data_IF_316463963922
#
_entry.id   IF_316463963922
#
_cell.length_a   1.000
_cell.length_b   1.000
_cell.length_c   1.000
_cell.angle_alpha   90.00
_cell.angle_beta   90.00
_cell.angle_gamma   90.00
#
_symmetry.space_group_name_H-M   'P 1'
#
loop_
_entity.id
_entity.type
_entity.pdbx_description
1 polymer ?
#
# COMPACT_ATOMS: atom_id res chain seq x y z
N UNK A 1 -15.80 3.11 6.79
CA UNK A 1 -14.92 2.63 7.71
C UNK A 1 -15.22 3.40 9.13
N UNK A 2 -15.17 3.25 10.43
CA UNK A 2 -15.81 4.28 11.47
C UNK A 2 -14.16 4.51 11.96
N UNK A 3 -13.85 6.01 11.51
CA UNK A 3 -12.24 6.69 11.47
C UNK A 3 -12.08 6.96 13.36
N UNK A 4 -13.05 5.92 14.56
CA UNK A 4 -12.95 5.81 15.95
C UNK A 4 -12.15 4.32 16.06
N UNK A 5 -12.54 3.71 15.21
CA UNK A 5 -11.92 2.15 15.40
C UNK A 5 -10.40 2.00 14.65
N UNK A 6 -10.34 2.72 13.95
CA UNK A 6 -8.85 3.22 12.88
C UNK A 6 -8.26 3.46 14.40
N UNK A 7 -8.77 4.68 15.19
CA UNK A 7 -7.72 5.49 15.77
C UNK A 7 -7.69 4.56 17.68
N UNK A 8 -8.78 3.85 17.55
CA UNK A 8 -8.44 2.75 18.72
C UNK A 8 -7.91 2.04 18.52
N UNK A 9 -7.03 1.08 17.42
CA UNK A 9 -6.32 0.16 17.16
C UNK A 9 -4.84 0.92 16.98
N UNK A 10 -4.63 1.88 16.82
CA UNK A 10 -3.72 3.26 16.81
C UNK A 10 -3.32 2.86 17.93
N UNK A 11 -4.00 3.27 19.15
CA UNK A 11 -3.86 3.76 20.18
C UNK A 11 -3.43 2.42 21.16
N UNK A 12 -4.29 1.47 20.64
CA UNK A 12 -4.21 0.33 21.79
C UNK A 12 -2.75 -0.79 21.32
N UNK A 13 -2.67 -0.45 20.06
CA UNK A 13 -1.39 -1.14 19.07
C UNK A 13 -0.29 -0.28 19.37
N UNK A 14 0.05 1.39 20.00
CA UNK A 14 1.28 1.54 19.77
C UNK A 14 2.51 1.15 20.71
N UNK A 15 1.89 0.62 21.80
CA UNK A 15 2.89 0.09 22.94
C UNK A 15 3.39 -1.62 21.89
N UNK A 16 2.47 -2.33 21.70
CA UNK A 16 2.94 -3.49 20.83
C UNK A 16 3.78 -3.26 19.46
N UNK A 17 3.33 -2.76 18.61
CA UNK A 17 4.09 -2.40 17.58
C UNK A 17 5.42 -1.80 17.44
N UNK A 18 6.04 -1.04 18.74
CA UNK A 18 7.01 -0.30 18.86
C UNK A 18 8.04 -1.53 19.06
N UNK A 19 7.75 -3.19 19.45
CA UNK A 19 8.18 -4.14 20.01
C UNK A 19 8.10 -5.23 18.93
N UNK A 20 7.25 -5.04 18.40
CA UNK A 20 7.07 -5.88 17.14
C UNK A 20 7.44 -5.77 15.69
N UNK A 21 7.30 -4.58 15.68
CA UNK A 21 7.26 -3.84 14.32
C UNK A 21 8.91 -3.30 13.87
N UNK A 22 9.57 -2.75 15.20
CA UNK A 22 10.61 -2.41 15.64
C UNK A 22 11.15 -1.53 13.79
N UNK A 23 10.46 -0.57 13.32
CA UNK A 23 10.79 -0.38 11.85
C UNK A 23 11.40 0.79 11.61
N UNK A 24 12.70 1.48 11.10
CA UNK A 24 13.19 2.39 10.74
C UNK A 24 12.19 2.78 9.41
N UNK A 25 11.82 4.47 8.75
CA UNK A 25 11.10 4.91 8.40
C UNK A 25 12.19 5.64 7.56
N UNK A 26 12.52 5.59 6.18
CA UNK A 26 13.63 6.10 5.08
C UNK A 26 12.96 6.45 4.10
N UNK A 27 12.86 7.90 3.98
CA UNK A 27 12.69 9.00 2.98
C UNK A 27 13.29 9.44 1.79
N UNK A 28 13.29 8.73 0.68
CA UNK A 28 13.50 9.71 -0.33
C UNK A 28 13.93 10.69 -0.15
N UNK A 29 13.10 11.78 -0.38
CA UNK A 29 13.16 12.90 0.07
C UNK A 29 12.54 13.61 1.29
N UNK A 30 13.33 14.09 1.97
CA UNK A 30 13.00 14.04 3.51
C UNK A 30 12.40 15.82 2.98
N UNK A 31 13.03 16.44 2.23
CA UNK A 31 12.43 18.30 2.05
C UNK A 31 11.17 18.22 1.53
N UNK A 32 10.37 17.45 0.75
CA UNK A 32 9.51 17.12 0.04
C UNK A 32 8.12 16.32 0.88
N UNK A 33 8.79 15.07 1.61
CA UNK A 33 7.86 14.44 2.16
C UNK A 33 7.81 14.23 3.63
N UNK A 34 6.87 14.40 4.33
CA UNK A 34 7.18 14.22 5.58
C UNK A 34 5.66 12.84 6.12
N UNK A 35 6.01 12.13 7.42
CA UNK A 35 4.98 11.29 7.86
C UNK A 35 3.69 11.40 8.04
N UNK A 36 3.55 12.83 7.08
CA UNK A 36 1.59 13.21 7.53
C UNK A 36 1.29 12.85 5.78
N UNK A 37 0.43 12.25 5.90
CA UNK A 37 -0.78 12.42 4.22
C UNK A 37 -1.26 13.33 4.30
N UNK A 38 -1.47 14.10 3.89
CA UNK A 38 -2.39 15.46 3.87
C UNK A 38 -3.58 15.08 3.05
N UNK A 39 -3.54 14.26 1.95
CA UNK A 39 -4.30 14.46 1.04
C UNK A 39 -4.84 12.84 0.54
N UNK A 40 -5.75 12.08 0.39
CA UNK A 40 -6.13 11.03 -0.11
C UNK A 40 -4.84 10.46 -1.41
N UNK A 41 -4.59 9.39 -0.86
CA UNK A 41 -3.40 8.85 -1.62
C UNK A 41 -3.55 7.29 -2.49
N UNK A 42 -2.65 6.80 -3.20
CA UNK A 42 -3.03 5.49 -3.31
C UNK A 42 -1.65 4.72 -2.88
N UNK A 43 -1.38 4.24 -1.95
CA UNK A 43 -0.14 3.74 -1.47
C UNK A 43 0.15 1.96 -1.64
N UNK A 44 1.32 2.14 -2.61
CA UNK A 44 2.00 0.96 -3.18
C UNK A 44 2.78 0.32 -2.46
N UNK A 45 2.92 -1.04 -2.27
CA UNK A 45 4.09 -1.90 -1.66
C UNK A 45 4.47 -2.89 -2.54
N UNK A 46 5.66 -3.81 -2.16
CA UNK A 46 5.54 -5.06 -2.27
C UNK A 46 5.07 -5.86 -0.78
N UNK A 47 4.68 -6.83 -1.04
CA UNK A 47 4.37 -7.81 -0.03
C UNK A 47 5.03 -8.94 0.31
N UNK A 48 5.37 -9.01 1.68
CA UNK A 48 6.11 -9.27 2.24
C UNK A 48 5.15 -10.51 3.35
N UNK A 49 4.55 -10.12 4.61
CA UNK A 49 3.88 -10.76 4.96
C UNK A 49 2.53 -10.47 5.36
N UNK A 50 1.50 -11.41 6.09
CA UNK A 50 0.13 -10.59 6.15
C UNK A 50 0.14 -9.09 7.58
N UNK A 51 1.31 -9.14 7.99
CA UNK A 51 1.49 -7.91 8.66
C UNK A 51 1.83 -6.63 8.21
N UNK A 52 2.18 -6.74 6.67
CA UNK A 52 2.56 -5.41 6.19
C UNK A 52 1.42 -4.07 6.43
N UNK A 53 0.00 -4.19 6.34
CA UNK A 53 -1.01 -3.41 6.56
C UNK A 53 -0.61 -3.10 7.93
N UNK A 54 -0.09 -3.90 8.62
CA UNK A 54 0.10 -3.16 10.51
C UNK A 54 1.37 -2.19 10.00
N UNK A 55 2.16 -2.41 9.42
CA UNK A 55 3.43 -1.32 9.01
C UNK A 55 3.05 -0.36 8.51
N UNK A 56 2.38 -0.53 7.63
CA UNK A 56 1.81 0.95 6.94
C UNK A 56 0.94 1.93 7.51
N UNK A 57 -0.09 1.28 8.39
CA UNK A 57 -0.92 1.89 9.75
C UNK A 57 -0.42 2.58 10.26
N UNK A 58 0.77 2.03 10.99
CA UNK A 58 1.88 2.59 11.69
C UNK A 58 2.28 4.04 11.15
N UNK A 59 3.08 3.56 9.99
CA UNK A 59 3.76 4.47 9.65
C UNK A 59 3.17 5.96 9.14
N UNK A 60 1.75 5.92 8.30
CA UNK A 60 1.16 6.81 8.56
C UNK A 60 0.08 6.99 9.53
N UNK A 61 0.67 6.95 10.97
CA UNK A 61 0.03 7.44 11.76
C UNK A 61 -1.40 8.41 11.80
N UNK A 62 -1.44 9.73 11.01
CA UNK A 62 -2.52 10.17 10.64
C UNK A 62 -3.87 10.16 9.88
N UNK A 63 -3.27 8.82 8.53
CA UNK A 63 -4.14 9.03 7.65
C UNK A 63 -4.97 7.54 8.07
N UNK A 64 -6.05 7.52 7.51
CA UNK A 64 -6.62 6.51 7.99
C UNK A 64 -6.82 5.73 6.28
N UNK A 65 -5.95 4.13 6.61
CA UNK A 65 -5.61 3.66 5.41
C UNK A 65 -6.44 2.16 5.45
N UNK A 66 -7.33 2.15 4.53
CA UNK A 66 -7.97 1.04 3.68
C UNK A 66 -7.00 -0.16 3.18
N UNK A 67 -7.20 -1.05 3.37
CA UNK A 67 -6.20 -2.55 2.44
C UNK A 67 -7.44 -3.22 1.51
N UNK A 68 -6.50 -3.36 0.06
CA UNK A 68 -7.19 -4.12 -0.38
C UNK A 68 -6.86 -5.45 0.13
N UNK A 69 -7.75 -6.34 0.23
CA UNK A 69 -7.34 -7.78 0.86
C UNK A 69 -8.54 -8.57 -0.15
N UNK A 70 -7.81 -9.77 -0.40
CA UNK A 70 -8.25 -10.90 -1.06
C UNK A 70 -8.91 -11.73 -0.45
N UNK A 71 -10.33 -12.00 -0.94
CA UNK A 71 -11.46 -12.82 -0.54
C UNK A 71 -11.14 -13.64 1.03
N UNK A 72 -10.21 -14.62 0.22
CA UNK A 72 -9.71 -15.65 1.11
C UNK A 72 -8.93 -15.42 2.66
N UNK A 73 -8.21 -14.50 2.69
CA UNK A 73 -7.98 -13.53 4.23
C UNK A 73 -8.81 -12.74 4.75
N UNK A 74 -9.76 -12.23 3.68
CA UNK A 74 -11.04 -11.12 4.52
C UNK A 74 -12.03 -12.58 5.28
N UNK A 75 -12.55 -13.07 4.65
CA UNK A 75 -13.36 -14.44 4.96
C UNK A 75 -12.62 -15.43 6.32
N UNK A 76 -11.59 -15.20 6.13
CA UNK A 76 -10.76 -16.64 6.62
C UNK A 76 -11.64 -17.12 8.13
N UNK A 77 -12.07 -15.83 9.17
CA UNK A 77 -12.64 -16.58 10.06
C UNK A 77 -13.42 -15.03 10.86
N UNK A 78 -14.48 -15.59 11.77
CA UNK A 78 -15.26 -14.77 11.97
C UNK A 78 -14.76 -13.26 12.47
N UNK A 79 -13.74 -13.63 13.52
CA UNK A 79 -12.52 -12.32 13.96
C UNK A 79 -11.96 -11.47 12.41
N UNK A 80 -11.35 -11.99 11.61
CA UNK A 80 -10.85 -11.44 10.58
C UNK A 80 -11.82 -10.97 9.62
N UNK A 81 -13.04 -11.47 9.55
CA UNK A 81 -13.65 -10.79 9.04
C UNK A 81 -14.28 -9.29 9.87
N UNK A 82 -14.28 -9.43 10.81
CA UNK A 82 -14.72 -8.21 11.92
C UNK A 82 -13.67 -7.42 11.72
N UNK A 83 -12.43 -7.29 11.95
CA UNK A 83 -11.30 -6.42 11.86
C UNK A 83 -11.35 -5.81 10.39
N UNK A 84 -11.21 -6.94 9.35
CA UNK A 84 -10.88 -6.37 8.08
C UNK A 84 -12.03 -5.08 7.69
N UNK A 85 -13.51 -5.75 7.78
CA UNK A 85 -14.61 -4.62 7.97
C UNK A 85 -14.30 -3.14 8.68
N UNK A 86 -13.93 -3.59 10.21
CA UNK A 86 -13.80 -2.34 10.85
C UNK A 86 -12.26 -1.19 10.43
N UNK A 87 -11.88 -2.08 9.82
CA UNK A 87 -10.41 -1.52 9.06
C UNK A 87 -10.75 -0.52 7.92
N UNK A 88 -12.32 -0.88 7.20
CA UNK A 88 -12.55 -0.43 6.11
C UNK A 88 -12.07 -1.03 4.96
N UNK A 89 -11.68 -2.64 5.09
CA UNK A 89 -10.73 -3.29 4.09
C UNK A 89 -11.54 -3.62 2.61
N UNK A 90 -11.22 -3.18 1.62
CA UNK A 90 -12.24 -3.21 0.33
C UNK A 90 -11.70 -4.96 -0.31
N UNK A 91 -12.66 -5.96 -0.39
CA UNK A 91 -12.52 -7.12 -0.51
C UNK A 91 -12.16 -7.36 -2.38
N UNK A 92 -11.37 -8.34 -2.77
CA UNK A 92 -11.29 -8.57 -3.70
C UNK A 92 -11.35 -9.97 -3.89
N UNK A 93 -11.75 -10.52 -5.25
CA UNK A 93 -11.71 -11.96 -5.39
C UNK A 93 -11.09 -11.48 -6.81
N UNK A 94 -10.17 -12.23 -6.87
CA UNK A 94 -8.94 -12.75 -7.84
C UNK A 94 -9.10 -13.24 -9.20
N UNK A 95 -10.28 -13.99 -9.06
CA UNK A 95 -10.65 -14.80 -10.01
C UNK A 95 -11.78 -14.85 -10.44
N UNK A 96 -12.58 -13.73 -9.74
CA UNK A 96 -13.71 -13.10 -10.38
C UNK A 96 -13.28 -11.75 -11.44
N UNK A 97 -14.09 -11.94 -12.72
CA UNK A 97 -13.91 -10.50 -14.00
C UNK A 97 -15.10 -9.49 -13.01
N UNK A 98 -15.30 -9.24 -11.43
CA UNK A 98 -15.92 -8.13 -11.04
C UNK A 98 -14.72 -7.41 -10.35
N UNK A 99 -15.38 -5.82 -11.39
CA UNK A 99 -14.32 -4.98 -11.04
C UNK A 99 -15.03 -3.98 -9.69
N UNK A 100 -15.94 -4.62 -9.13
CA UNK A 100 -17.07 -3.58 -8.34
C UNK A 100 -16.26 -2.44 -7.29
N UNK A 101 -14.92 -3.59 -6.82
CA UNK A 101 -13.85 -3.24 -5.57
C UNK A 101 -13.15 -1.97 -6.27
N UNK A 102 -13.23 -1.66 -7.53
CA UNK A 102 -12.50 -0.72 -8.05
C UNK A 102 -13.34 0.79 -7.11
N UNK A 103 -14.64 0.84 -7.57
CA UNK A 103 -15.52 1.49 -7.13
C UNK A 103 -15.51 1.94 -5.99
N UNK A 104 -15.39 1.12 -4.91
CA UNK A 104 -15.68 0.93 -3.50
C UNK A 104 -14.43 1.75 -3.30
N UNK A 105 -13.13 1.19 -3.65
CA UNK A 105 -11.73 1.71 -3.53
C UNK A 105 -11.56 3.42 -3.75
N UNK A 106 -12.45 4.05 -4.98
CA UNK A 106 -12.58 5.13 -5.22
C UNK A 106 -13.14 6.39 -4.18
N UNK A 107 -14.42 5.43 -3.64
CA UNK A 107 -15.33 5.72 -2.94
C UNK A 107 -14.89 6.11 -1.83
N UNK A 108 -13.90 5.45 -1.20
CA UNK A 108 -13.08 5.14 0.19
C UNK A 108 -11.84 6.27 0.06
N UNK A 109 -11.22 7.25 -0.83
CA UNK A 109 -10.30 7.89 -1.90
C UNK A 109 -11.54 9.62 -1.40
N UNK A 110 -12.47 9.14 -1.97
CA UNK A 110 -13.40 10.71 -1.95
C UNK A 110 -13.69 10.95 -0.28
N UNK A 111 -14.01 10.02 0.16
CA UNK A 111 -14.41 10.14 1.33
C UNK A 111 -12.97 10.45 2.61
N UNK A 112 -12.15 10.76 2.21
CA UNK A 112 -10.92 11.49 2.68
C UNK A 112 -9.97 10.29 3.11
N UNK A 113 -10.21 9.24 2.92
CA UNK A 113 -9.20 7.78 3.49
C UNK A 113 -8.24 7.82 2.22
N UNK A 114 -7.20 7.09 2.65
CA UNK A 114 -6.13 6.53 1.46
C UNK A 114 -5.95 4.93 1.63
N UNK A 115 -5.79 4.15 0.43
CA UNK A 115 -5.67 2.89 -0.12
C UNK A 115 -4.42 2.29 0.49
N UNK A 116 -4.35 1.31 0.63
CA UNK A 116 -2.90 0.41 0.56
C UNK A 116 -3.59 -0.69 -0.41
N UNK A 117 -2.61 -0.91 -1.58
CA UNK A 117 -2.50 -2.07 -2.76
C UNK A 117 -1.34 -3.10 -2.60
N UNK A 118 -1.25 -3.89 -2.46
CA UNK A 118 0.17 -4.41 -2.80
C UNK A 118 -0.39 -5.20 -4.70
N UNK A 119 0.69 -4.31 -5.40
CA UNK A 119 0.18 -4.90 -6.83
C UNK A 119 0.48 -6.51 -7.25
N UNK A 120 1.67 -6.80 -6.38
CA UNK A 120 1.96 -8.21 -6.83
C UNK A 120 0.90 -8.95 -6.66
N UNK A 121 -0.30 -8.76 -6.20
CA UNK A 121 -1.77 -9.97 -6.09
C UNK A 121 -1.71 -11.01 -5.18
N UNK A 122 -0.16 -11.10 -4.85
CA UNK A 122 0.03 -12.11 -3.46
C UNK A 122 1.24 -12.18 -2.75
N UNK A 123 1.47 -12.74 -2.08
CA UNK A 123 2.95 -13.27 -1.63
C UNK A 123 3.85 -14.00 -1.79
N UNK A 124 4.70 -13.10 -2.18
CA UNK A 124 6.20 -14.28 -2.85
C UNK A 124 6.45 -15.28 -2.22
N UNK A 125 6.89 -16.15 -3.34
CA UNK A 125 7.37 -17.22 -2.80
C UNK A 125 8.67 -17.15 -2.23
N UNK A 126 9.82 -17.80 -1.67
CA UNK A 126 10.63 -17.68 -0.94
C UNK A 126 11.76 -17.89 -2.44
N UNK A 127 12.57 -16.67 -2.46
CA UNK A 127 13.46 -16.49 -3.68
C UNK A 127 13.05 -16.16 -5.05
N UNK A 128 11.37 -15.94 -5.60
CA UNK A 128 10.94 -15.18 -5.71
C UNK A 128 10.99 -13.65 -6.68
N UNK A 129 11.23 -13.35 -5.25
CA UNK A 129 11.84 -11.70 -5.71
C UNK A 129 10.61 -11.07 -5.71
N UNK A 130 10.79 -9.26 -6.32
CA UNK A 130 9.66 -8.50 -6.68
C UNK A 130 8.52 -9.35 -7.30
N UNK A 131 7.12 -9.57 -7.48
CA UNK A 131 6.44 -10.37 -8.86
C UNK A 131 5.62 -8.89 -9.64
N UNK A 132 5.94 -9.20 -11.05
CA UNK A 132 5.10 -8.12 -11.78
C UNK A 132 3.99 -7.60 -11.35
N UNK A 133 3.56 -6.39 -11.46
CA UNK A 133 2.57 -5.33 -11.01
C UNK A 133 1.24 -5.91 -11.91
N UNK A 134 0.22 -5.55 -11.04
CA UNK A 134 -1.05 -5.43 -11.74
C UNK A 134 -1.04 -4.15 -11.68
N UNK A 135 -1.98 -3.29 -12.88
CA UNK A 135 -2.13 -2.26 -13.31
C UNK A 135 -3.43 -1.75 -12.50
N UNK A 136 -4.61 -2.32 -11.43
CA UNK A 136 -5.36 -1.86 -10.80
C UNK A 136 -5.42 -0.15 -10.11
N UNK A 137 -3.82 -0.22 -9.79
CA UNK A 137 -3.68 0.77 -8.48
C UNK A 137 -3.70 2.00 -10.04
N UNK A 138 -3.00 2.11 -10.85
CA UNK A 138 -3.05 2.84 -12.12
C UNK A 138 -4.40 3.60 -11.98
N UNK A 139 -5.22 2.69 -12.46
CA UNK A 139 -6.86 2.85 -12.97
C UNK A 139 -7.29 3.81 -11.54
N UNK A 140 -7.33 3.10 -10.47
CA UNK A 140 -7.90 3.76 -9.37
C UNK A 140 -7.81 5.29 -8.75
N UNK A 141 -5.95 5.40 -8.94
CA UNK A 141 -6.02 6.57 -8.37
C UNK A 141 -5.71 7.52 -9.69
N UNK A 142 -5.87 7.09 -11.03
CA UNK A 142 -6.18 8.13 -12.24
C UNK A 142 -7.52 8.38 -11.71
N UNK A 143 -8.44 7.72 -11.50
CA UNK A 143 -10.09 7.71 -12.00
C UNK A 143 -10.12 9.02 -10.33
N UNK A 144 -9.82 8.70 -9.36
CA UNK A 144 -9.84 9.46 -8.26
C UNK A 144 -8.65 10.36 -7.73
N UNK A 145 -8.26 10.74 -9.21
CA UNK A 145 -6.99 12.32 -9.62
C UNK A 145 -6.33 12.05 -7.88
N UNK A 146 -6.09 11.13 -7.90
CA UNK A 146 -4.89 11.13 -6.43
C UNK A 146 -3.71 10.86 -6.95
N UNK A 147 -2.54 10.86 -5.69
CA UNK A 147 -1.13 10.33 -5.87
C UNK A 147 -0.96 8.97 -5.57
N UNK A 148 -0.06 8.48 -6.66
CA UNK A 148 0.40 7.38 -5.94
C UNK A 148 1.38 6.99 -4.66
N UNK A 149 1.77 6.74 -3.80
CA UNK A 149 2.66 6.65 -2.49
C UNK A 149 3.64 5.49 -2.70
N UNK A 150 4.47 5.27 -3.85
CA UNK A 150 5.24 3.86 -4.24
C UNK A 150 6.24 3.86 -2.62
N UNK A 151 5.73 2.49 -1.77
CA UNK A 151 6.29 2.47 -0.45
C UNK A 151 7.19 1.18 -0.90
N UNK A 152 8.32 0.48 0.17
CA UNK A 152 8.92 -0.45 0.34
C UNK A 152 9.49 -1.19 1.77
N UNK A 153 8.72 -2.40 1.86
CA UNK A 153 9.34 -3.02 3.39
C UNK A 153 9.65 -3.92 3.25
N UNK A 154 11.27 -4.24 3.94
CA UNK A 154 12.24 -5.61 4.37
C UNK A 154 11.27 -6.30 4.81
N UNK A 155 10.34 -6.36 5.56
CA UNK A 155 9.29 -7.33 6.55
C UNK A 155 10.20 -7.60 7.98
N UNK A 156 10.91 -9.16 7.98
CA UNK A 156 11.78 -9.02 8.96
C UNK A 156 11.07 -8.71 10.63
N UNK A 157 9.81 -8.75 10.72
CA UNK A 157 9.47 -8.28 11.70
C UNK A 157 9.85 -8.87 12.88
N UNK A 158 9.44 -8.20 14.37
CA UNK A 158 10.07 -8.49 15.54
C UNK A 158 12.00 -8.99 15.52
N UNK A 159 12.56 -8.57 14.09
CA UNK A 159 14.08 -9.01 14.35
C UNK A 159 14.63 -7.36 14.47
N UNK A 160 13.82 -6.48 14.60
CA UNK A 160 14.69 -4.89 14.53
C UNK A 160 15.17 -4.63 13.39
N UNK A 161 15.10 -5.54 12.58
CA UNK A 161 15.43 -5.11 10.67
C UNK A 161 14.61 -4.33 9.84
N UNK A 162 13.87 -4.54 10.10
CA UNK A 162 12.50 -4.14 9.41
C UNK A 162 12.50 -2.51 8.94
N UNK A 163 12.81 -2.04 7.40
CA UNK A 163 13.03 -1.19 7.30
C UNK A 163 11.82 -0.92 6.38
N UNK A 164 11.06 0.63 6.49
CA UNK A 164 9.93 1.33 5.46
C UNK A 164 10.48 2.11 4.47
N UNK A 165 11.21 2.21 3.38
CA UNK A 165 11.18 3.30 2.43
C UNK A 165 10.08 3.77 1.72
N UNK A 166 9.88 5.00 1.59
CA UNK A 166 8.78 6.00 1.09
C UNK A 166 9.24 7.13 -0.05
N UNK A 167 8.75 6.40 -0.81
CA UNK A 167 9.01 7.11 -2.30
C UNK A 167 8.39 8.41 -2.84
N UNK A 168 8.60 9.03 -3.50
CA UNK A 168 8.18 10.61 -3.99
C UNK A 168 6.54 10.01 -4.39
N UNK A 169 5.29 11.23 -4.21
CA UNK A 169 4.22 11.30 -4.59
C UNK A 169 4.31 11.67 -5.75
N UNK A 170 4.00 10.84 -6.56
CA UNK A 170 3.30 11.07 -8.36
C UNK A 170 2.02 10.68 -8.44
N UNK A 171 1.41 11.19 -9.31
CA UNK A 171 0.25 11.15 -10.15
C UNK A 171 0.90 10.63 -11.30
N UNK A 172 -0.48 10.00 -11.87
CA UNK A 172 -0.55 9.04 -13.14
C UNK A 172 -0.57 9.94 -13.97
N UNK A 173 -1.03 11.27 -14.28
CA UNK A 173 -1.38 12.32 -15.38
C UNK A 173 0.01 12.81 -15.63
N UNK A 174 1.03 13.14 -15.05
CA UNK A 174 2.51 13.38 -15.14
C UNK A 174 3.26 12.30 -15.65
N UNK A 175 2.60 11.07 -15.62
CA UNK A 175 3.82 10.30 -16.57
C UNK A 175 2.45 9.96 -18.06
N UNK A 176 1.68 10.65 -18.12
CA UNK A 176 1.06 10.04 -19.13
C UNK A 176 1.43 10.46 -20.86
N UNK A 177 1.49 9.97 -21.22
CA UNK A 177 2.11 10.09 -23.12
C UNK A 177 1.27 10.30 -23.76
N UNK A 178 0.58 11.27 -24.29
CA UNK A 178 -0.57 11.20 -25.22
C UNK A 178 -0.35 10.79 -26.64
N UNK A 179 0.76 10.91 -26.96
CA UNK A 179 1.20 10.19 -28.49
C UNK A 179 0.96 8.74 -27.95
N UNK A 180 0.41 8.26 -26.99
CA UNK A 180 0.75 6.35 -26.92
C UNK A 180 -0.92 6.31 -26.43
N UNK A 181 -1.50 4.84 -26.67
CA UNK A 181 -2.60 4.38 -26.61
C UNK A 181 -2.48 4.17 -24.64
N UNK A 182 -3.90 4.01 -24.84
CA UNK A 182 -4.10 3.64 -23.40
C UNK A 182 -3.53 2.45 -22.46
N UNK A 183 -3.37 1.57 -23.45
CA UNK A 183 -2.97 0.04 -22.76
C UNK A 183 -1.59 0.21 -23.01
N UNK A 184 -0.71 1.44 -23.90
CA UNK A 184 0.64 1.20 -24.01
C UNK A 184 1.15 2.09 -22.52
N UNK A 185 -0.04 2.91 -22.23
CA UNK A 185 0.26 4.42 -21.21
C UNK A 185 0.22 3.22 -20.00
N UNK A 186 -0.80 2.19 -19.59
CA UNK A 186 -0.89 1.88 -18.13
C UNK A 186 0.14 1.32 -18.36
N UNK A 187 0.92 0.08 -18.97
CA UNK A 187 1.64 -0.84 -19.09
C UNK A 187 3.18 0.05 -18.90
N UNK A 188 3.40 0.73 -19.79
CA UNK A 188 4.57 1.47 -19.24
C UNK A 188 4.45 2.36 -17.94
N UNK A 189 3.54 2.82 -16.99
CA UNK A 189 3.19 3.41 -16.04
C UNK A 189 3.22 2.46 -14.90
N UNK A 190 3.27 0.97 -15.27
CA UNK A 190 2.73 -0.18 -14.37
C UNK A 190 4.78 -0.45 -13.95
N UNK A 191 5.06 -0.40 -15.39
CA UNK A 191 6.68 -1.44 -15.45
C UNK A 191 7.31 0.06 -14.62
N UNK A 192 7.44 1.83 -14.04
CA UNK A 192 7.86 2.67 -14.05
C UNK A 192 7.76 2.30 -12.47
N UNK A 193 6.20 2.17 -11.83
CA UNK A 193 6.28 2.04 -10.37
C UNK A 193 6.73 0.68 -10.22
N UNK A 194 6.64 -0.37 -10.79
CA UNK A 194 7.67 -1.86 -10.45
C UNK A 194 9.00 -1.33 -10.47
N UNK A 195 9.94 -0.70 -11.25
CA UNK A 195 11.25 -0.63 -11.37
C UNK A 195 11.56 0.59 -9.86
N UNK A 196 10.16 1.16 -9.54
CA UNK A 196 10.69 2.57 -8.52
C UNK A 196 10.75 1.58 -7.39
N UNK A 197 9.97 1.17 -7.01
CA UNK A 197 9.88 -0.10 -5.62
C UNK A 197 10.86 -0.59 -5.67
N UNK A 198 11.20 -1.34 -6.36
CA UNK A 198 12.07 -2.01 -6.74
C UNK A 198 13.79 -1.33 -6.21
N UNK A 199 13.87 -0.01 -6.82
CA UNK A 199 14.83 0.72 -6.40
C UNK A 199 14.89 1.23 -4.88
N UNK A 200 13.58 0.96 -4.44
CA UNK A 200 12.98 0.98 -2.81
C UNK A 200 14.21 0.56 -2.23
N UNK A 201 14.04 -0.83 -2.69
CA UNK A 201 14.63 -1.98 -1.70
C UNK A 201 16.07 -2.45 -2.04
N UNK A 202 16.08 -1.53 -2.99
CA UNK A 202 18.00 -1.42 -3.06
C UNK A 202 18.53 -0.69 -1.53
N UNK A 203 17.57 0.77 -1.40
CA UNK A 203 17.94 1.74 -0.43
C UNK A 203 17.82 0.89 0.81
N UNK A 204 16.85 -0.08 1.12
CA UNK A 204 15.99 -0.90 2.14
C UNK A 204 17.41 -1.54 2.86
N UNK A 205 17.73 -1.83 1.67
CA UNK A 205 19.05 -2.91 1.90
C UNK A 205 20.26 -2.55 2.25
N UNK A 206 20.71 -0.93 1.62
CA UNK A 206 21.71 -0.44 1.93
C UNK A 206 21.63 0.08 3.39
N UNK A 207 20.85 0.32 3.86
CA UNK A 207 20.35 0.72 5.19
C UNK A 207 20.40 0.01 5.81
N UNK A 208 20.53 -1.50 5.89
CA UNK A 208 20.75 -2.78 6.30
C UNK A 208 22.19 -2.99 6.88
N UNK A 209 23.42 -2.83 6.42
CA UNK A 209 24.74 -2.71 5.97
C UNK A 209 25.01 -1.54 7.05
#
# INVERSE_FOLDING_TARGET
MSKPFSWFTKITGFIPQLFYLRRKTIYVNKEIQNRKIKEPAVIISNHTDLFDFGVYMFTFFNATICPLVAEITYDKNKIMTFLMKHWGAVRVDRDSYDFSFMSELIEKLDTGNSILIFPEGRIPEKDEGLLPFKPSFIYVAKEANVPIIPTYTTGEYGSGKTRVVIGEKIYVNDLYDKNLSEKENINNICLYFENYVKKLGEIANEEKK
#
